data_IF_160323450613
#
_entry.id   IF_160323450613
#
_cell.length_a   1.000
_cell.length_b   1.000
_cell.length_c   1.000
_cell.angle_alpha   90.00
_cell.angle_beta   90.00
_cell.angle_gamma   90.00
#
_symmetry.space_group_name_H-M   'P 1'
#
loop_
_entity.id
_entity.type
_entity.pdbx_description
1 polymer ?
#
# COMPACT_ATOMS: atom_id res chain seq x y z
N UNK A 1 -33.91 -3.63 34.68
CA UNK A 1 -32.33 -4.64 34.17
C UNK A 1 -32.11 -4.46 33.04
N UNK A 2 -30.99 -3.57 32.55
CA UNK A 2 -30.67 -3.39 30.99
C UNK A 2 -29.77 -5.09 30.86
N UNK A 3 -30.18 -5.06 29.22
CA UNK A 3 -29.61 -6.41 28.51
C UNK A 3 -27.73 -6.63 29.19
N UNK A 4 -26.85 -5.64 29.08
CA UNK A 4 -25.91 -6.16 29.74
C UNK A 4 -25.74 -6.77 30.82
N UNK A 5 -26.52 -6.36 32.32
CA UNK A 5 -26.28 -6.77 33.14
C UNK A 5 -26.68 -8.35 33.61
N UNK A 6 -27.82 -8.60 32.37
CA UNK A 6 -28.38 -9.94 31.83
C UNK A 6 -27.46 -10.98 31.58
N UNK A 7 -26.38 -10.65 30.62
CA UNK A 7 -25.26 -10.84 29.78
C UNK A 7 -24.49 -10.91 31.02
N UNK A 8 -23.54 -9.92 31.71
CA UNK A 8 -22.94 -9.93 32.74
C UNK A 8 -22.86 -10.80 33.73
N UNK A 9 -24.35 -11.14 34.70
CA UNK A 9 -24.79 -11.88 35.77
C UNK A 9 -24.51 -13.68 34.58
N UNK A 10 -25.13 -13.92 33.45
CA UNK A 10 -24.68 -15.29 33.18
C UNK A 10 -23.76 -15.53 32.42
N UNK A 11 -22.54 -14.78 32.72
CA UNK A 11 -20.90 -15.02 32.43
C UNK A 11 -20.19 -15.45 33.57
N UNK A 12 -21.14 -14.39 35.20
CA UNK A 12 -20.50 -14.46 36.68
C UNK A 12 -21.00 -15.74 36.72
N UNK A 13 -22.31 -16.40 36.44
CA UNK A 13 -23.07 -17.80 37.12
C UNK A 13 -22.11 -19.13 36.71
N UNK A 14 -21.85 -19.19 35.32
CA UNK A 14 -21.34 -19.75 34.33
C UNK A 14 -19.35 -19.47 34.97
N UNK A 15 -18.85 -19.23 35.65
CA UNK A 15 -17.22 -19.10 35.80
C UNK A 15 -16.57 -18.28 34.61
N UNK A 16 -17.42 -17.54 33.45
CA UNK A 16 -16.75 -17.70 32.04
C UNK A 16 -16.32 -15.92 32.95
N UNK A 17 -15.28 -15.78 32.56
CA UNK A 17 -14.52 -14.45 32.35
C UNK A 17 -15.00 -13.72 30.72
N UNK A 18 -15.33 -12.80 31.28
CA UNK A 18 -15.46 -11.57 28.99
C UNK A 18 -13.44 -11.38 29.23
N UNK A 19 -12.62 -11.94 29.94
CA UNK A 19 -11.37 -12.09 29.29
C UNK A 19 -10.68 -13.47 29.05
N UNK A 20 -11.88 -14.55 29.04
CA UNK A 20 -11.60 -15.73 28.61
C UNK A 20 -11.74 -15.95 27.16
N UNK A 21 -12.04 -15.27 26.41
CA UNK A 21 -12.03 -15.03 24.94
C UNK A 21 -10.93 -15.01 24.55
N UNK A 22 -10.50 -15.83 23.67
CA UNK A 22 -9.17 -16.34 22.96
C UNK A 22 -8.69 -15.04 22.27
N UNK A 23 -7.44 -14.03 22.20
CA UNK A 23 -6.84 -13.24 21.89
C UNK A 23 -7.31 -13.19 20.02
N UNK A 24 -7.51 -11.95 19.70
CA UNK A 24 -8.09 -11.64 18.67
C UNK A 24 -7.10 -10.67 17.83
N UNK A 25 -6.83 -10.79 16.63
CA UNK A 25 -6.44 -9.83 16.04
C UNK A 25 -6.91 -9.28 14.65
N UNK A 26 -7.03 -7.73 13.92
CA UNK A 26 -7.66 -7.65 13.01
C UNK A 26 -6.67 -7.57 11.85
N UNK A 27 -7.32 -8.64 10.86
CA UNK A 27 -6.05 -8.17 9.77
C UNK A 27 -6.92 -7.64 8.45
N UNK A 28 -6.07 -6.15 7.94
CA UNK A 28 -6.40 -5.66 6.35
C UNK A 28 -4.98 -5.88 5.92
N UNK A 29 -5.83 -6.60 4.45
CA UNK A 29 -4.61 -6.40 3.23
C UNK A 29 -4.78 -5.61 2.56
N UNK A 30 -3.23 -4.98 1.87
CA UNK A 30 -2.80 -3.71 1.25
C UNK A 30 -2.28 -4.50 0.29
N UNK A 31 -3.38 -4.80 -1.05
CA UNK A 31 -2.78 -5.39 -2.06
C UNK A 31 -2.86 -4.79 -3.21
N UNK A 32 -2.14 -4.49 -4.30
CA UNK A 32 -1.79 -4.17 -5.81
C UNK A 32 -1.09 -2.07 -5.85
N UNK A 33 -1.34 -1.42 -6.39
CA UNK A 33 -1.14 -0.05 -6.68
C UNK A 33 -1.86 0.47 -5.80
N UNK A 34 -0.91 1.44 -5.16
CA UNK A 34 -1.30 2.67 -4.67
C UNK A 34 -1.81 4.07 -5.24
N UNK A 35 -3.06 4.59 -5.23
CA UNK A 35 -3.90 5.36 -5.88
C UNK A 35 -5.17 4.99 -6.37
N UNK A 36 -5.69 5.87 -7.72
CA UNK A 36 -6.28 5.34 -8.71
C UNK A 36 -5.87 4.64 -9.60
N UNK A 37 -6.41 3.47 -10.01
CA UNK A 37 -5.67 2.92 -11.58
C UNK A 37 -6.64 2.78 -11.99
N UNK A 38 -6.94 2.67 -13.27
CA UNK A 38 -7.98 2.79 -14.67
C UNK A 38 -9.24 2.62 -14.09
N UNK A 39 -10.07 2.78 -15.22
CA UNK A 39 -11.48 2.06 -15.16
C UNK A 39 -11.97 0.82 -14.62
N UNK A 40 -12.88 0.62 -14.01
CA UNK A 40 -13.32 -0.83 -13.28
C UNK A 40 -11.93 -1.29 -12.19
N UNK A 41 -11.09 -0.92 -12.18
CA UNK A 41 -9.83 -1.74 -11.06
C UNK A 41 -9.65 -0.50 -9.70
N UNK A 42 -9.55 -0.95 -8.59
CA UNK A 42 -9.72 -0.62 -7.41
C UNK A 42 -8.30 -0.68 -6.70
N UNK A 43 -7.49 0.52 -6.82
CA UNK A 43 -6.35 1.25 -6.12
C UNK A 43 -6.52 0.89 -4.61
N UNK A 44 -5.16 1.25 -4.03
CA UNK A 44 -5.02 1.44 -2.70
C UNK A 44 -5.48 2.79 -2.61
N UNK A 45 -6.22 3.46 -2.29
CA UNK A 45 -6.63 4.76 -1.91
C UNK A 45 -6.98 5.22 -0.54
N UNK A 46 -6.97 6.21 0.22
CA UNK A 46 -7.62 6.87 1.40
C UNK A 46 -8.95 6.34 1.35
N UNK A 47 -9.99 6.66 0.50
CA UNK A 47 -11.51 6.67 1.05
C UNK A 47 -11.85 5.10 0.54
N UNK A 48 -11.28 4.40 -0.31
CA UNK A 48 -11.23 2.96 -0.32
C UNK A 48 -10.98 2.08 1.22
N UNK A 49 -9.96 2.68 1.65
CA UNK A 49 -9.11 2.15 2.50
C UNK A 49 -9.79 2.69 4.30
N UNK A 50 -10.15 3.99 4.01
CA UNK A 50 -10.70 4.44 5.55
C UNK A 50 -11.78 3.66 6.13
N UNK A 51 -12.98 3.09 6.19
CA UNK A 51 -14.03 2.26 6.91
C UNK A 51 -13.36 0.83 6.73
N UNK A 52 -12.31 0.32 6.33
CA UNK A 52 -11.97 -0.97 6.88
C UNK A 52 -11.05 -0.45 7.64
N UNK A 53 -9.69 0.23 7.65
CA UNK A 53 -8.89 0.61 8.87
C UNK A 53 -9.95 1.04 9.81
N UNK A 54 -11.10 1.95 10.19
CA UNK A 54 -11.93 2.19 10.99
C UNK A 54 -12.34 0.96 11.60
N UNK A 55 -12.83 -0.20 10.82
CA UNK A 55 -13.99 -1.21 11.27
C UNK A 55 -12.53 -1.89 12.13
N UNK A 56 -11.14 -2.32 11.37
CA UNK A 56 -9.90 -2.84 12.14
C UNK A 56 -9.73 -1.82 13.57
N UNK A 57 -9.83 -1.17 13.77
CA UNK A 57 -9.63 -0.39 15.02
C UNK A 57 -10.66 0.02 15.72
N UNK A 58 -11.96 -0.29 15.25
CA UNK A 58 -13.09 -0.79 16.37
C UNK A 58 -13.26 -1.95 17.28
N UNK A 59 -12.39 -3.27 16.79
CA UNK A 59 -12.73 -4.47 16.74
C UNK A 59 -11.89 -4.18 18.16
N UNK A 60 -12.35 -5.26 19.32
CA UNK A 60 -11.77 -5.52 20.79
C UNK A 60 -10.52 -6.54 20.32
N UNK A 61 -9.36 -5.93 19.76
CA UNK A 61 -8.01 -6.79 19.37
C UNK A 61 -7.47 -6.43 19.94
N UNK A 62 -6.00 -7.25 20.11
CA UNK A 62 -4.66 -7.28 20.84
C UNK A 62 -3.92 -6.70 19.74
N UNK A 63 -4.12 -6.56 18.26
CA UNK A 63 -3.41 -5.58 17.25
C UNK A 63 -4.20 -5.83 16.06
N UNK A 64 -3.98 -4.78 15.16
CA UNK A 64 -3.43 -4.68 13.41
C UNK A 64 -2.73 -5.66 13.00
N UNK A 65 -2.69 -5.94 12.18
CA UNK A 65 -1.93 -7.31 11.34
C UNK A 65 -2.32 -6.19 9.79
N UNK A 66 -1.44 -5.52 9.41
CA UNK A 66 -1.02 -5.44 8.02
C UNK A 66 -0.43 -6.48 7.39
N UNK A 67 -0.98 -6.74 6.20
CA UNK A 67 -0.21 -7.58 4.85
C UNK A 67 -0.52 -6.87 3.73
N UNK A 68 0.51 -6.81 3.40
CA UNK A 68 1.04 -5.82 2.37
C UNK A 68 1.85 -6.51 0.67
N UNK A 69 1.23 -6.11 -0.23
CA UNK A 69 1.90 -6.70 -0.88
C UNK A 69 1.64 -5.73 -2.18
N UNK A 70 2.69 -4.97 -2.75
CA UNK A 70 2.38 -3.44 -3.05
C UNK A 70 3.84 -2.84 -3.48
N UNK A 71 4.05 -2.38 -5.02
CA UNK A 71 5.08 -2.15 -5.70
C UNK A 71 4.90 -0.57 -5.61
N UNK A 72 4.04 -0.25 -4.82
CA UNK A 72 4.64 1.28 -4.60
C UNK A 72 2.69 2.33 -5.58
N UNK A 73 3.16 3.18 -5.81
CA UNK A 73 2.37 4.05 -6.59
C UNK A 73 2.22 5.59 -6.02
N UNK A 74 0.99 6.09 -5.93
CA UNK A 74 0.89 7.39 -5.22
C UNK A 74 1.66 7.88 -3.98
N UNK A 75 2.77 8.80 -3.94
CA UNK A 75 3.12 9.26 -3.01
C UNK A 75 2.18 9.55 -1.71
N UNK A 76 1.17 10.70 -2.62
CA UNK A 76 0.33 11.28 -1.05
C UNK A 76 -0.36 10.36 -0.70
N UNK A 77 -0.68 8.98 -1.59
CA UNK A 77 -1.99 8.43 -1.13
C UNK A 77 -1.10 7.35 -0.01
N UNK A 78 -0.06 7.05 -0.09
CA UNK A 78 1.01 6.00 0.54
C UNK A 78 0.90 6.91 1.59
N UNK A 79 1.47 8.42 2.03
CA UNK A 79 1.57 9.21 3.05
C UNK A 79 0.08 9.37 3.77
N UNK A 80 -1.17 9.61 2.97
CA UNK A 80 -2.13 9.56 3.60
C UNK A 80 -2.22 8.33 4.41
N UNK A 81 -2.61 7.41 3.70
CA UNK A 81 -2.82 5.77 4.09
C UNK A 81 -2.14 5.62 5.91
N UNK A 82 -1.08 5.51 5.42
CA UNK A 82 0.02 5.51 6.30
C UNK A 82 -0.22 6.39 7.96
N UNK A 83 -0.48 7.51 7.58
CA UNK A 83 -0.83 8.73 8.50
C UNK A 83 -1.94 8.00 9.17
N UNK A 84 -2.88 7.86 8.59
CA UNK A 84 -4.46 7.14 9.22
C UNK A 84 -3.93 6.10 9.79
N UNK A 85 -3.68 5.43 9.57
CA UNK A 85 -3.00 4.11 10.32
C UNK A 85 -2.60 4.50 11.63
N UNK A 86 -2.11 5.44 11.29
CA UNK A 86 -1.27 5.93 12.88
C UNK A 86 -2.05 6.32 13.62
N UNK A 87 -2.62 7.66 13.35
CA UNK A 87 -3.94 8.32 14.00
C UNK A 87 -4.24 7.14 14.68
N UNK A 88 -5.25 6.03 13.89
CA UNK A 88 -5.59 5.00 14.70
C UNK A 88 -5.05 4.27 15.70
N UNK A 89 -4.09 3.96 15.48
CA UNK A 89 -3.14 2.95 16.27
C UNK A 89 -3.05 3.98 17.55
N UNK A 90 -2.33 5.17 17.76
CA UNK A 90 -2.02 6.31 18.76
C UNK A 90 -3.76 6.03 19.46
N UNK A 91 -4.84 6.52 18.70
CA UNK A 91 -6.10 6.93 19.32
C UNK A 91 -6.62 5.93 20.27
N UNK A 92 -6.19 4.44 19.60
CA UNK A 92 -7.04 3.46 20.08
C UNK A 92 -5.83 2.50 21.06
N UNK A 93 -4.50 3.07 21.07
CA UNK A 93 -3.64 2.33 21.81
C UNK A 93 -3.32 1.06 21.30
N UNK A 94 -3.70 0.90 20.23
CA UNK A 94 -3.67 -0.71 19.46
C UNK A 94 -2.16 -0.95 18.89
N UNK A 95 -1.35 -1.57 18.84
CA UNK A 95 -0.53 -1.91 18.10
C UNK A 95 -0.71 -2.60 16.48
N UNK A 96 0.53 -1.93 15.64
CA UNK A 96 0.39 -1.99 14.26
C UNK A 96 1.53 -3.40 13.80
N UNK A 97 1.31 -3.92 13.26
CA UNK A 97 2.58 -5.35 13.07
C UNK A 97 2.37 -5.05 11.32
N UNK A 98 3.11 -4.59 10.40
CA UNK A 98 3.17 -4.91 8.96
C UNK A 98 3.82 -6.70 8.23
N UNK A 99 3.51 -7.03 7.50
CA UNK A 99 3.86 -8.33 7.00
C UNK A 99 3.88 -7.96 5.34
N UNK A 100 5.20 -7.99 5.36
CA UNK A 100 5.57 -7.86 3.65
C UNK A 100 5.35 -9.72 3.12
N UNK A 101 4.13 -9.65 1.84
CA UNK A 101 3.99 -10.61 1.09
C UNK A 101 5.33 -10.91 0.04
N UNK A 102 5.16 -10.69 -1.28
CA UNK A 102 6.10 -10.71 -2.42
C UNK A 102 6.51 -9.40 -2.00
N UNK A 103 6.12 -8.36 -2.74
CA UNK A 103 6.75 -7.00 -2.66
C UNK A 103 6.36 -6.07 -1.41
N UNK A 104 6.91 -5.32 -0.48
CA UNK A 104 6.74 -4.24 -0.03
C UNK A 104 8.01 -3.09 -0.40
N UNK A 105 7.85 -2.49 -1.64
CA UNK A 105 8.60 -1.75 -2.39
C UNK A 105 8.07 -0.01 -2.34
N UNK A 106 9.02 0.83 -2.49
CA UNK A 106 8.49 2.10 -2.69
C UNK A 106 7.26 2.64 -1.90
N UNK A 107 6.07 2.94 -2.29
CA UNK A 107 4.76 3.50 -1.22
C UNK A 107 4.20 2.58 -1.15
N UNK A 108 5.13 0.93 -1.19
CA UNK A 108 4.61 -0.52 -0.47
C UNK A 108 5.17 -0.41 1.41
N UNK A 109 6.45 -0.05 0.59
CA UNK A 109 7.52 0.24 1.87
C UNK A 109 7.14 1.69 2.97
N UNK A 110 6.85 2.65 2.67
CA UNK A 110 5.80 3.45 3.22
C UNK A 110 4.84 3.25 4.18
N UNK A 111 3.89 2.16 3.40
CA UNK A 111 2.37 1.85 4.37
C UNK A 111 2.76 0.68 5.07
N UNK A 112 4.55 -0.11 4.77
CA UNK A 112 4.75 -0.62 6.09
C UNK A 112 5.37 0.41 7.18
N UNK A 113 5.99 1.93 7.16
CA UNK A 113 6.61 2.64 8.19
C UNK A 113 5.38 2.56 8.89
N UNK A 114 4.14 2.39 8.79
CA UNK A 114 2.73 2.63 9.84
C UNK A 114 2.78 1.60 10.88
N UNK A 115 3.27 0.56 10.54
CA UNK A 115 3.47 -0.18 11.94
C UNK A 115 4.50 -0.30 12.68
N UNK A 116 4.73 -0.77 14.28
CA UNK A 116 5.10 -0.61 14.98
C UNK A 116 6.48 -1.54 14.74
N UNK A 117 6.22 -2.83 14.39
CA UNK A 117 6.97 -3.55 13.63
C UNK A 117 6.63 -4.23 12.72
N UNK A 118 7.70 -4.40 11.44
CA UNK A 118 7.79 -4.72 10.03
C UNK A 118 8.50 -6.62 10.15
N UNK A 119 7.67 -7.04 9.26
CA UNK A 119 8.21 -8.36 9.33
C UNK A 119 8.12 -8.55 7.73
N UNK A 120 8.45 -9.43 7.27
CA UNK A 120 8.88 -10.45 5.90
C UNK A 120 9.49 -11.39 5.42
N UNK A 121 9.08 -12.45 4.59
CA UNK A 121 9.57 -13.40 4.56
C UNK A 121 10.91 -13.32 3.89
N UNK A 122 12.24 -14.07 3.70
CA UNK A 122 13.89 -14.27 3.43
C UNK A 122 13.30 -13.90 2.26
N UNK A 123 12.28 -14.34 1.20
CA UNK A 123 12.12 -14.07 -0.33
C UNK A 123 11.56 -12.66 -0.73
N UNK A 124 11.05 -12.02 0.03
CA UNK A 124 10.11 -11.04 0.57
C UNK A 124 11.24 -9.72 -0.57
N UNK A 125 11.07 -9.01 -1.41
CA UNK A 125 11.64 -7.61 -1.87
C UNK A 125 10.99 -6.97 -1.12
N UNK A 126 11.97 -5.79 -0.07
CA UNK A 126 11.86 -5.05 0.39
C UNK A 126 12.40 -3.61 -0.29
N UNK A 127 12.02 -2.18 -0.05
CA UNK A 127 13.11 -1.18 -0.44
C UNK A 127 12.20 -0.58 -1.30
N UNK A 128 13.29 -0.20 -2.62
CA UNK A 128 12.94 1.02 -3.61
C UNK A 128 12.36 1.88 -2.90
N UNK A 129 13.14 2.85 -2.11
CA UNK A 129 13.10 4.17 -1.60
C UNK A 129 13.60 4.80 -2.29
N UNK A 130 12.89 6.05 -3.15
CA UNK A 130 13.28 6.43 -4.04
C UNK A 130 12.11 7.15 -4.92
N UNK A 131 11.36 8.77 -5.59
CA UNK A 131 11.28 8.85 -6.37
C UNK A 131 11.43 8.49 -7.95
N UNK A 132 9.96 8.04 -8.82
CA UNK A 132 10.35 8.39 -9.90
C UNK A 132 9.47 8.98 -10.92
N UNK A 133 9.52 10.02 -11.76
CA UNK A 133 9.17 10.31 -12.97
C UNK A 133 9.61 9.85 -14.31
N UNK A 134 8.12 8.72 -15.68
CA UNK A 134 8.92 8.05 -16.46
C UNK A 134 7.56 8.54 -17.36
N UNK A 135 8.03 8.65 -18.52
CA UNK A 135 7.30 8.73 -19.94
C UNK A 135 8.50 8.64 -21.08
N UNK A 136 7.13 8.70 -22.33
CA UNK A 136 7.94 8.67 -23.63
C UNK A 136 8.55 10.02 -24.38
N UNK A 137 9.06 10.75 -25.38
CA UNK A 137 8.86 11.47 -26.46
C UNK A 137 8.53 11.04 -27.23
N UNK A 138 7.80 11.51 -28.16
CA UNK A 138 6.93 11.30 -29.80
C UNK A 138 7.08 12.80 -30.52
N UNK A 139 7.81 13.13 -30.06
CA UNK A 139 8.22 14.44 -31.15
C UNK A 139 8.65 13.94 -32.84
N UNK A 140 9.40 13.10 -32.57
CA UNK A 140 10.28 12.88 -33.90
C UNK A 140 9.05 11.72 -34.71
N UNK A 141 8.03 10.57 -34.02
CA UNK A 141 7.12 10.34 -34.34
C UNK A 141 6.51 10.90 -35.03
N UNK A 142 5.43 11.70 -34.34
CA UNK A 142 5.00 12.55 -35.31
C UNK A 142 5.27 13.18 -36.36
N UNK A 143 6.69 13.90 -36.47
CA UNK A 143 7.50 14.19 -38.03
C UNK A 143 7.77 13.28 -38.74
N UNK A 144 8.29 12.03 -38.50
CA UNK A 144 7.57 10.87 -39.53
C UNK A 144 6.16 10.85 -39.98
N UNK A 145 5.44 11.14 -39.85
CA UNK A 145 3.60 10.85 -39.82
C UNK A 145 2.92 11.87 -40.69
N UNK A 146 4.04 13.19 -40.46
CA UNK A 146 3.55 14.17 -40.73
C UNK A 146 2.36 15.03 -40.40
N UNK A 147 2.47 14.62 -38.55
CA UNK A 147 1.25 15.31 -38.01
C UNK A 147 2.05 16.62 -37.48
N UNK A 148 1.33 17.71 -37.17
CA UNK A 148 2.15 18.96 -36.95
C UNK A 148 1.50 19.35 -35.61
N UNK A 149 1.68 19.27 -34.36
CA UNK A 149 1.45 19.64 -32.98
C UNK A 149 1.40 21.14 -32.65
N UNK A 150 -0.07 21.58 -32.35
CA UNK A 150 -0.15 23.04 -32.42
C UNK A 150 -0.71 23.22 -30.98
N UNK A 151 -0.20 23.82 -30.18
CA UNK A 151 -0.20 24.48 -28.75
C UNK A 151 -0.62 25.86 -28.29
N UNK A 152 -1.27 26.42 -27.58
CA UNK A 152 -1.24 27.47 -27.09
C UNK A 152 -1.48 27.70 -25.80
N UNK A 153 -0.85 28.15 -25.15
CA UNK A 153 -0.75 28.23 -23.59
C UNK A 153 -0.88 29.87 -22.55
N UNK A 154 -1.67 29.62 -21.69
CA UNK A 154 -1.46 30.65 -20.72
C UNK A 154 -0.85 30.34 -19.71
N UNK A 155 0.14 31.10 -19.11
CA UNK A 155 0.97 31.17 -18.25
C UNK A 155 2.49 30.57 -18.87
N UNK A 156 3.66 30.67 -18.51
CA UNK A 156 4.89 30.78 -19.40
C UNK A 156 5.23 29.14 -19.10
N UNK A 157 4.46 28.23 -18.16
CA UNK A 157 5.36 27.09 -17.91
C UNK A 157 3.83 25.97 -18.23
N UNK A 158 2.40 26.25 -18.59
CA UNK A 158 1.86 25.62 -18.96
C UNK A 158 1.62 24.15 -19.49
N UNK A 159 2.49 24.09 -20.49
CA UNK A 159 3.17 23.30 -21.02
C UNK A 159 4.56 22.50 -20.77
N UNK A 160 4.96 22.06 -19.45
CA UNK A 160 5.79 21.50 -19.00
C UNK A 160 5.80 20.34 -19.07
N UNK A 161 7.19 19.74 -19.56
CA UNK A 161 7.00 18.02 -19.59
C UNK A 161 6.19 17.25 -21.06
N UNK A 162 5.96 18.24 -21.68
CA UNK A 162 5.22 17.93 -22.58
C UNK A 162 6.30 16.97 -23.66
N UNK A 163 5.35 15.37 -23.71
CA UNK A 163 5.79 14.37 -24.31
C UNK A 163 5.98 14.76 -25.81
N UNK A 164 5.23 15.61 -26.45
CA UNK A 164 5.12 16.25 -28.17
C UNK A 164 6.29 16.76 -28.55
N UNK A 165 7.18 17.53 -27.50
CA UNK A 165 8.10 18.51 -28.19
C UNK A 165 9.82 18.33 -27.48
N UNK A 166 10.65 18.15 -27.79
CA UNK A 166 12.45 18.20 -27.70
C UNK A 166 11.92 18.49 -25.85
N UNK A 167 12.84 17.62 -25.16
CA UNK A 167 12.88 17.72 -24.05
C UNK A 167 13.27 19.00 -23.32
N UNK A 168 13.05 19.91 -22.30
CA UNK A 168 13.90 21.35 -21.92
C UNK A 168 14.47 21.11 -20.70
N UNK A 169 15.35 21.31 -20.97
CA UNK A 169 16.39 21.22 -19.44
C UNK A 169 15.93 22.10 -18.22
N UNK A 170 15.30 23.09 -18.68
CA UNK A 170 15.04 24.04 -17.57
C UNK A 170 13.21 23.13 -16.90
N UNK A 171 12.98 22.32 -17.70
CA UNK A 171 11.80 21.56 -17.08
C UNK A 171 11.95 19.99 -16.45
N UNK A 172 13.49 19.84 -16.82
CA UNK A 172 14.07 18.39 -16.05
C UNK A 172 14.48 19.12 -14.33
N UNK A 173 15.36 20.29 -14.77
CA UNK A 173 15.69 20.61 -13.54
C UNK A 173 15.30 20.98 -12.57
N UNK A 174 14.06 21.20 -13.23
CA UNK A 174 12.41 21.71 -12.17
C UNK A 174 11.45 20.56 -11.50
N UNK A 175 11.61 19.17 -12.43
CA UNK A 175 11.10 18.17 -12.42
C UNK A 175 11.98 17.44 -11.11
N UNK A 176 13.49 17.65 -11.27
CA UNK A 176 13.99 16.93 -10.48
C UNK A 176 14.35 17.66 -9.09
N UNK A 177 14.28 18.88 -9.15
CA UNK A 177 13.27 19.45 -7.93
C UNK A 177 12.68 19.53 -7.02
N UNK A 178 11.49 19.19 -7.52
CA UNK A 178 10.35 18.42 -7.20
C UNK A 178 10.76 16.73 -6.81
N UNK A 179 11.27 16.25 -7.63
CA UNK A 179 11.34 15.09 -6.97
C UNK A 179 12.19 14.92 -5.79
N UNK A 180 13.12 15.57 -5.92
CA UNK A 180 13.86 15.69 -4.66
C UNK A 180 13.34 15.83 -3.00
N UNK A 181 12.38 17.20 -3.38
CA UNK A 181 11.44 17.80 -2.10
C UNK A 181 10.71 16.54 -1.57
N UNK A 182 9.87 15.15 -2.58
CA UNK A 182 9.19 14.17 -2.19
C UNK A 182 10.29 13.02 -1.87
N UNK A 183 11.08 12.99 -2.23
CA UNK A 183 12.04 12.16 -1.81
C UNK A 183 12.61 12.47 -0.78
N UNK A 184 13.36 13.49 -0.34
CA UNK A 184 13.65 14.00 1.39
C UNK A 184 12.41 13.86 2.41
N UNK A 185 11.12 13.78 1.64
CA UNK A 185 9.78 13.37 2.97
C UNK A 185 9.91 12.15 3.01
N UNK A 186 10.09 11.26 1.87
CA UNK A 186 10.54 9.70 2.20
C UNK A 186 11.29 9.57 3.53
N UNK A 187 12.65 10.05 3.17
CA UNK A 187 14.01 9.68 3.83
C UNK A 187 13.36 10.24 5.20
N UNK A 188 12.94 11.27 5.34
CA UNK A 188 12.21 11.97 6.99
C UNK A 188 11.28 10.83 7.37
N UNK A 189 10.57 10.01 6.67
CA UNK A 189 9.48 9.10 7.32
C UNK A 189 9.98 8.07 7.21
N UNK A 190 11.28 7.27 6.97
CA UNK A 190 11.89 6.37 7.32
C UNK A 190 12.54 6.31 8.64
N UNK A 191 13.56 7.38 8.65
CA UNK A 191 13.85 7.86 9.19
C UNK A 191 13.51 8.21 10.52
N UNK A 192 12.66 8.75 10.73
CA UNK A 192 11.32 9.00 11.98
C UNK A 192 10.79 7.30 12.74
N UNK A 193 10.81 6.49 11.50
CA UNK A 193 9.91 5.19 12.22
C UNK A 193 10.94 4.24 12.43
N UNK A 194 11.98 3.89 11.48
CA UNK A 194 13.26 3.42 11.61
C UNK A 194 14.04 3.40 12.67
N UNK A 195 14.60 4.82 13.29
CA UNK A 195 14.89 5.36 14.83
C UNK A 195 16.34 4.28 13.94
N UNK A 196 16.81 4.18 15.39
CA UNK A 196 17.96 3.79 16.10
C UNK A 196 18.23 2.20 15.09
N UNK A 197 16.59 1.50 14.74
CA UNK A 197 16.65 -0.08 14.13
C UNK A 197 17.85 0.21 12.59
N UNK A 198 17.35 1.32 11.76
CA UNK A 198 17.73 1.54 10.93
C UNK A 198 19.63 1.77 11.33
N UNK A 199 20.44 0.78 10.63
CA UNK A 199 21.31 0.21 10.64
C UNK A 199 22.13 0.82 9.33
N UNK A 200 21.86 0.61 8.15
CA UNK A 200 22.36 1.11 6.95
C UNK A 200 22.95 2.50 6.73
N UNK A 201 23.82 2.92 5.87
CA UNK A 201 23.97 4.50 5.75
C UNK A 201 22.63 4.95 4.41
N UNK A 202 23.24 6.22 4.62
CA UNK A 202 21.61 7.00 3.91
C UNK A 202 21.79 6.57 2.54
N UNK A 203 23.60 6.41 1.87
CA UNK A 203 23.55 6.02 0.42
C UNK A 203 23.19 4.94 -0.09
N UNK A 204 22.66 3.95 1.25
CA UNK A 204 22.68 2.62 0.83
C UNK A 204 21.03 2.62 0.48
N UNK A 205 20.43 3.19 1.55
CA UNK A 205 19.25 2.76 1.88
C UNK A 205 18.06 4.07 0.87
N UNK A 206 18.45 4.85 1.06
CA UNK A 206 17.85 6.01 0.43
C UNK A 206 17.75 6.26 -1.37
N UNK A 207 18.39 5.52 -2.11
CA UNK A 207 19.42 5.24 -3.90
C UNK A 207 18.15 4.42 -4.61
N UNK A 208 16.75 3.94 -4.07
CA UNK A 208 16.24 3.64 -5.04
C UNK A 208 16.38 2.11 -4.97
N UNK A 209 17.52 1.07 -4.29
CA UNK A 209 17.39 -0.13 -4.50
C UNK A 209 16.53 -0.67 -4.00
N UNK A 210 16.60 -1.89 -3.91
CA UNK A 210 15.63 -2.99 -3.76
C UNK A 210 16.76 -4.57 -2.63
N UNK A 211 16.01 -5.20 -2.17
CA UNK A 211 16.76 -6.03 -1.11
C UNK A 211 16.02 -7.25 -1.18
N UNK A 212 16.21 -8.30 -0.95
CA UNK A 212 15.55 -9.34 0.01
C UNK A 212 15.22 -9.45 1.16
N UNK A 213 14.30 -9.59 1.90
CA UNK A 213 13.89 -9.64 3.68
C UNK A 213 15.21 -10.44 4.11
N UNK A 214 16.03 -10.86 3.96
CA UNK A 214 17.29 -11.11 4.66
C UNK A 214 18.04 -10.10 5.06
N UNK A 215 18.20 -9.71 3.76
CA UNK A 215 19.36 -8.28 3.67
C UNK A 215 18.48 -7.08 4.32
N UNK A 216 16.81 -6.89 3.85
CA UNK A 216 16.64 -5.96 4.42
C UNK A 216 16.46 -6.05 6.33
N UNK A 217 16.73 -6.99 6.90
CA UNK A 217 16.83 -7.13 8.37
C UNK A 217 17.73 -7.19 8.63
N UNK A 218 19.22 -6.90 7.75
CA UNK A 218 20.40 -6.47 7.96
C UNK A 218 20.78 -5.07 8.19
N UNK A 219 20.42 -4.45 6.72
CA UNK A 219 19.92 -3.23 6.76
C UNK A 219 19.22 -2.02 7.98
N UNK A 220 18.39 -2.80 8.48
CA UNK A 220 17.38 -2.38 9.81
C UNK A 220 16.10 -1.61 8.95
N UNK A 221 15.84 -2.09 7.55
CA UNK A 221 14.56 -1.89 7.07
C UNK A 221 13.10 -2.62 7.43
N UNK A 222 13.62 -3.73 8.30
CA UNK A 222 12.48 -4.77 8.96
C UNK A 222 12.88 -5.25 10.20
N UNK A 223 11.74 -5.78 10.94
CA UNK A 223 12.05 -5.86 12.79
C UNK A 223 12.61 -7.44 12.30
N UNK A 224 12.02 -8.16 11.47
CA UNK A 224 11.77 -9.47 11.58
C UNK A 224 11.94 -10.51 10.50
N UNK A 225 11.90 -11.82 10.47
CA UNK A 225 11.77 -12.74 9.30
C UNK A 225 10.65 -13.63 9.35
N UNK A 226 9.54 -13.73 8.57
CA UNK A 226 8.56 -14.81 9.27
C UNK A 226 7.23 -14.26 8.64
N UNK A 227 6.27 -15.44 8.44
CA UNK A 227 4.63 -15.22 8.08
C UNK A 227 3.95 -14.75 9.56
N UNK A 228 2.66 -14.18 9.30
CA UNK A 228 1.92 -13.50 9.91
C UNK A 228 1.26 -14.25 10.63
N UNK A 229 1.28 -15.93 10.09
CA UNK A 229 0.89 -16.72 11.33
C UNK A 229 1.63 -17.34 12.40
N UNK A 230 2.94 -17.13 11.98
CA UNK A 230 3.97 -17.94 13.03
C UNK A 230 4.31 -16.72 13.75
N UNK A 231 4.47 -15.30 13.45
CA UNK A 231 4.48 -14.03 14.10
C UNK A 231 3.47 -14.07 14.89
N UNK A 232 2.64 -13.85 14.40
CA UNK A 232 1.37 -13.52 15.60
C UNK A 232 1.00 -14.82 16.83
N UNK A 233 1.34 -15.96 16.17
CA UNK A 233 0.47 -17.17 17.19
C UNK A 233 2.26 -16.71 18.41
N UNK A 234 3.55 -16.68 17.70
CA UNK A 234 4.28 -16.32 18.51
C UNK A 234 4.14 -15.69 19.87
N UNK A 235 3.44 -14.62 19.18
CA UNK A 235 3.51 -13.00 20.27
C UNK A 235 1.99 -13.34 20.77
N UNK A 236 0.87 -14.07 20.79
CA UNK A 236 -0.14 -14.11 21.48
C UNK A 236 -1.06 -15.22 21.53
N UNK A 237 -0.35 -16.41 21.30
CA UNK A 237 -0.26 -18.18 21.37
C UNK A 237 -1.30 -18.42 20.58
N UNK A 238 -0.96 -19.82 20.66
CA UNK A 238 -1.58 -20.89 19.09
C UNK A 238 -2.78 -20.25 18.97
N UNK A 239 -4.04 -20.51 19.99
CA UNK A 239 -5.09 -19.99 19.45
C UNK A 239 -5.77 -18.46 19.43
N UNK A 240 -5.00 -17.94 18.52
CA UNK A 240 -4.98 -16.39 18.53
C UNK A 240 -5.80 -16.21 17.10
N UNK A 241 -7.25 -15.51 17.59
CA UNK A 241 -7.67 -15.70 16.37
C UNK A 241 -8.03 -14.24 15.57
N UNK A 242 -7.51 -14.63 13.98
CA UNK A 242 -7.84 -13.67 13.28
C UNK A 242 -9.32 -13.03 12.22
N UNK A 243 -8.88 -11.99 12.47
CA UNK A 243 -10.37 -10.93 12.42
C UNK A 243 -10.02 -10.64 10.71
N UNK A 244 -10.41 -11.31 9.66
CA UNK A 244 -9.70 -10.82 8.69
C UNK A 244 -11.04 -9.35 8.00
N UNK A 245 -10.87 -8.24 8.22
CA UNK A 245 -11.14 -7.12 7.34
C UNK A 245 -11.57 -6.75 6.25
N UNK A 246 -12.43 -7.64 5.67
CA UNK A 246 -12.78 -7.27 4.45
C UNK A 246 -13.76 -6.36 4.13
N UNK A 247 -14.00 -5.92 2.87
CA UNK A 247 -14.50 -5.22 2.00
C UNK A 247 -16.22 -5.58 2.26
N UNK A 248 -17.93 -5.22 2.93
CA UNK A 248 -18.86 -5.80 2.22
C UNK A 248 -19.17 -6.30 1.00
N UNK A 249 -18.82 -7.32 0.80
CA UNK A 249 -19.17 -7.81 -0.34
C UNK A 249 -20.87 -7.72 -0.38
N UNK A 250 -21.47 -6.71 -1.64
CA UNK A 250 -22.60 -7.12 -1.89
C UNK A 250 -23.40 -8.07 -2.09
N UNK A 251 -24.89 -8.64 -1.63
CA UNK A 251 -25.63 -10.35 -1.37
C UNK A 251 -25.53 -10.35 -2.85
N UNK A 252 -25.74 -9.51 -4.19
CA UNK A 252 -25.75 -10.22 -5.11
C UNK A 252 -24.25 -10.45 -5.95
N UNK A 253 -22.94 -9.84 -4.73
CA UNK A 253 -22.07 -10.09 -6.00
C UNK A 253 -21.25 -11.55 -5.12
N UNK A 254 -21.93 -11.74 -3.61
CA UNK A 254 -21.52 -12.99 -3.03
C UNK A 254 -22.27 -14.11 -3.81
N UNK A 255 -23.27 -14.16 -4.53
CA UNK A 255 -24.30 -14.86 -4.94
C UNK A 255 -24.04 -15.13 -6.58
N UNK A 256 -23.30 -14.27 -7.24
CA UNK A 256 -23.21 -14.30 -8.60
C UNK A 256 -21.36 -14.23 -9.04
N UNK A 257 -20.44 -13.94 -7.80
CA UNK A 257 -19.44 -13.61 -7.77
C UNK A 257 -18.47 -14.96 -7.94
N UNK A 258 -19.26 -16.25 -7.75
CA UNK A 258 -18.17 -17.63 -8.19
C UNK A 258 -18.26 -17.85 -9.38
N UNK A 259 -19.00 -17.27 -10.50
CA UNK A 259 -18.89 -17.52 -11.72
C UNK A 259 -18.52 -16.22 -13.17
N UNK A 260 -17.61 -16.13 -12.79
CA UNK A 260 -17.30 -14.34 -13.45
C UNK A 260 -15.68 -15.28 -13.91
N UNK A 261 -15.52 -16.51 -14.45
CA UNK A 261 -15.02 -16.54 -15.87
C UNK A 261 -15.88 -15.88 -16.88
N UNK A 262 -16.21 -15.34 -17.63
CA UNK A 262 -17.05 -14.13 -18.74
C UNK A 262 -18.00 -13.66 -18.37
N UNK A 263 -17.88 -12.32 -17.80
CA UNK A 263 -18.95 -11.27 -18.04
C UNK A 263 -17.92 -10.29 -17.85
N UNK A 264 -18.00 -9.60 -18.62
CA UNK A 264 -17.75 -8.73 -19.10
C UNK A 264 -18.82 -7.70 -19.31
N UNK A 265 -19.70 -6.57 -18.80
CA UNK A 265 -20.41 -5.70 -19.48
C UNK A 265 -20.52 -5.35 -20.76
N UNK A 266 -21.21 -5.86 -21.91
CA UNK A 266 -21.25 -5.55 -22.78
C UNK A 266 -22.12 -4.18 -22.45
N UNK A 267 -21.34 -2.94 -22.68
CA UNK A 267 -22.02 -2.04 -22.75
C UNK A 267 -20.80 -0.80 -22.89
N UNK A 268 -19.80 -0.15 -23.97
CA UNK A 268 -19.00 0.81 -24.44
C UNK A 268 -18.00 -0.16 -24.73
N UNK A 269 -17.74 -0.21 -26.09
CA UNK A 269 -15.79 -0.17 -27.15
C UNK A 269 -15.26 0.81 -26.60
N UNK A 270 -15.29 1.44 -25.07
CA UNK A 270 -14.19 2.42 -24.64
C UNK A 270 -13.39 1.86 -23.46
N UNK A 271 -14.51 0.70 -23.01
CA UNK A 271 -14.08 0.57 -21.47
C UNK A 271 -12.96 -0.77 -21.62
N UNK A 272 -13.00 -1.36 -22.22
CA UNK A 272 -11.80 -2.35 -22.09
C UNK A 272 -10.21 -2.22 -23.02
N UNK A 273 -10.60 -1.18 -23.56
CA UNK A 273 -9.36 -0.87 -24.52
C UNK A 273 -8.34 0.39 -22.93
N UNK A 274 -8.96 0.95 -22.04
CA UNK A 274 -8.69 1.19 -20.70
C UNK A 274 -8.39 0.42 -19.49
N UNK A 275 -9.10 -1.39 -19.64
CA UNK A 275 -8.58 -1.95 -18.85
C UNK A 275 -7.87 -2.78 -19.12
N UNK A 276 -6.96 -2.97 -20.46
CA UNK A 276 -5.99 -3.36 -21.59
C UNK A 276 -4.72 -2.90 -20.84
N UNK A 277 -5.11 -1.15 -21.38
CA UNK A 277 -3.64 -0.43 -20.90
C UNK A 277 -3.28 -0.42 -19.30
N UNK A 278 -4.53 -0.26 -18.22
CA UNK A 278 -4.41 -0.38 -16.61
C UNK A 278 -3.40 -2.25 -16.40
N UNK A 279 -3.87 -3.21 -17.62
CA UNK A 279 -3.47 -4.30 -16.97
C UNK A 279 -1.55 -4.27 -17.90
N UNK A 280 -1.74 -3.77 -18.28
CA UNK A 280 -0.06 -3.80 -19.02
C UNK A 280 0.96 -2.64 -18.10
N UNK A 281 0.30 -1.17 -17.82
CA UNK A 281 1.06 -0.68 -17.02
C UNK A 281 1.12 -1.32 -15.44
N UNK A 282 -0.07 -1.97 -14.77
CA UNK A 282 0.11 -2.89 -13.60
C UNK A 282 1.21 -4.32 -14.18
N UNK A 283 0.92 -5.08 -14.89
CA UNK A 283 2.35 -5.67 -15.24
C UNK A 283 3.30 -5.34 -15.38
N UNK A 284 3.34 -3.96 -15.78
CA UNK A 284 5.12 -3.47 -16.05
C UNK A 284 5.71 -3.32 -14.93
N UNK A 285 4.48 -2.35 -13.54
CA UNK A 285 5.38 -2.17 -12.77
C UNK A 285 5.74 -3.09 -11.42
N UNK A 286 4.68 -4.38 -11.68
CA UNK A 286 4.78 -6.10 -11.05
C UNK A 286 6.09 -6.42 -11.74
N UNK A 287 6.52 -6.65 -13.21
CA UNK A 287 7.58 -7.51 -13.33
C UNK A 287 9.73 -6.86 -13.34
N UNK A 288 9.14 -5.16 -12.89
CA UNK A 288 10.22 -4.72 -11.99
C UNK A 288 11.17 -5.88 -10.79
N UNK A 289 9.98 -6.71 -10.21
CA UNK A 289 10.55 -7.17 -9.24
C UNK A 289 10.59 -9.03 -9.49
N UNK A 290 10.36 -9.14 -10.71
CA UNK A 290 10.13 -10.34 -11.16
C UNK A 290 8.77 -11.57 -10.97
N UNK A 291 7.98 -10.34 -10.86
CA UNK A 291 6.24 -11.02 -11.07
C UNK A 291 5.52 -10.64 -12.03
#
# INVERSE_FOLDING_TARGET
>A
MSLADTINDLFARYGLSRDDAAPAVAVIRLQGIIGTVGLGRRGLTVPALEPLIKKAFSARVRAVCLIINSPGGSAVQSAHIAARIRQYSQDKKVPVFAFAEDVIASGGYWLALAADEIYADPMSVVGSIGVISAGFGFQEFLAKIGVERRVHTQGARKSLLDPFRPEDPEDVARLDAIQKDIHRQFIGAVKQRRGERLVAGDDTVFNGDIWTGERALELGLIDGLGDIRTIVRRKYGPDVRFITIERPMGWLQRRFGGSTALSAPAGEAGSWAGDVIAAVEERSLWARFGL
#
